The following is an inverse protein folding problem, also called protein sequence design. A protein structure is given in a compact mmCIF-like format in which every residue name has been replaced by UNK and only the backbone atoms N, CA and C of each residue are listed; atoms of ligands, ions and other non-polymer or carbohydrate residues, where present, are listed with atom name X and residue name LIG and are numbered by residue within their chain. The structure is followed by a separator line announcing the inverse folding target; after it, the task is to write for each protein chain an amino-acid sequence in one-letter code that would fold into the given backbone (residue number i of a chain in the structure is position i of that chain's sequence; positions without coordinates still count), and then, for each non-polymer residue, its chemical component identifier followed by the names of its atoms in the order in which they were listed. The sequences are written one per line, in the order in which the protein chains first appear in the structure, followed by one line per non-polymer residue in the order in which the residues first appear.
data_IF_655594771648
#
_entry.id   IF_655594771648
#
_cell.length_a   1.000
_cell.length_b   1.000
_cell.length_c   1.000
_cell.angle_alpha   90.00
_cell.angle_beta   90.00
_cell.angle_gamma   90.00
#
_symmetry.space_group_name_H-M   'P 1'
#
loop_
_entity.id
_entity.type
_entity.pdbx_description
1 polymer ?
#
# COMPACT_ATOMS: atom_id res chain seq x y z
N UNK A 1 17.55 36.18 -11.32
CA UNK A 1 15.98 35.97 -12.07
C UNK A 1 15.42 35.53 -12.65
N UNK A 2 15.81 34.79 -14.07
CA UNK A 2 15.13 34.14 -14.79
C UNK A 2 15.31 32.76 -14.70
N UNK A 3 15.85 32.40 -14.20
CA UNK A 3 15.99 30.95 -13.35
C UNK A 3 14.94 30.46 -12.06
N UNK A 4 15.14 31.61 -11.38
CA UNK A 4 13.66 31.20 -9.85
C UNK A 4 12.46 31.20 -10.87
N UNK A 5 12.32 32.15 -11.65
CA UNK A 5 10.64 32.12 -12.05
C UNK A 5 10.01 30.75 -13.44
N UNK A 6 11.45 30.43 -13.71
CA UNK A 6 11.10 29.35 -14.48
C UNK A 6 10.96 27.37 -13.69
N UNK A 7 11.72 27.36 -12.67
CA UNK A 7 11.51 26.49 -11.80
C UNK A 7 10.42 26.87 -10.77
N UNK A 8 9.70 28.16 -10.27
CA UNK A 8 8.91 28.12 -9.26
C UNK A 8 7.32 27.78 -10.53
N UNK A 9 7.77 28.41 -11.52
CA UNK A 9 6.59 28.28 -12.67
C UNK A 9 6.28 26.25 -12.49
N UNK A 10 7.39 25.48 -13.17
CA UNK A 10 7.47 24.43 -13.24
C UNK A 10 6.72 23.71 -11.54
N UNK A 11 7.30 23.81 -10.79
CA UNK A 11 7.14 23.13 -9.29
C UNK A 11 4.97 23.31 -9.28
N UNK A 12 4.84 24.87 -9.72
CA UNK A 12 3.43 25.00 -9.79
C UNK A 12 2.30 23.99 -10.73
N UNK A 13 2.94 24.37 -11.96
CA UNK A 13 2.23 23.13 -12.60
C UNK A 13 2.27 21.09 -12.15
N UNK A 14 3.37 20.99 -11.83
CA UNK A 14 3.33 19.82 -11.14
C UNK A 14 2.41 19.57 -10.10
N UNK A 15 2.56 20.56 -8.89
CA UNK A 15 1.09 21.24 -7.77
C UNK A 15 -0.15 20.55 -9.04
N UNK A 16 -0.60 21.73 -9.76
CA UNK A 16 -1.45 21.34 -10.04
C UNK A 16 -2.27 19.84 -10.70
N UNK A 17 -0.78 19.38 -11.37
CA UNK A 17 -1.26 18.23 -12.08
C UNK A 17 -1.52 16.95 -10.94
N UNK A 18 -0.55 16.95 -9.81
CA UNK A 18 -1.11 16.16 -8.54
C UNK A 18 -2.60 15.65 -7.82
N UNK A 19 -3.05 17.37 -8.07
CA UNK A 19 -4.36 17.36 -7.27
C UNK A 19 -5.88 17.15 -8.33
N UNK A 20 -5.39 17.89 -9.90
CA UNK A 20 -6.02 17.32 -10.75
C UNK A 20 -6.31 15.54 -10.78
N UNK A 21 -5.23 14.81 -11.37
CA UNK A 21 -5.01 13.30 -10.72
C UNK A 21 -6.10 12.65 -10.04
N UNK A 22 -6.03 13.00 -8.70
CA UNK A 22 -6.10 12.55 -7.31
C UNK A 22 -7.73 12.95 -7.46
N UNK A 23 -8.01 14.04 -8.03
CA UNK A 23 -9.69 14.20 -8.52
C UNK A 23 -10.43 13.11 -9.26
N UNK A 24 -9.89 13.41 -10.44
CA UNK A 24 -10.25 12.22 -11.57
C UNK A 24 -10.24 11.22 -11.26
N UNK A 25 -9.17 10.14 -10.63
CA UNK A 25 -8.65 9.05 -9.93
C UNK A 25 -10.06 8.88 -9.13
N UNK A 26 -10.08 9.70 -8.20
CA UNK A 26 -11.37 9.54 -7.23
C UNK A 26 -12.90 9.63 -7.78
N UNK A 27 -13.03 10.38 -8.87
CA UNK A 27 -14.14 10.69 -9.26
C UNK A 27 -14.16 8.85 -10.44
N UNK A 28 -13.36 8.56 -11.18
CA UNK A 28 -13.69 7.35 -11.74
C UNK A 28 -13.12 6.29 -10.91
N UNK A 29 -13.20 5.75 -9.79
CA UNK A 29 -13.17 4.64 -8.92
C UNK A 29 -14.37 4.45 -8.19
N UNK A 30 -14.86 3.42 -8.12
CA UNK A 30 -16.04 3.06 -7.43
C UNK A 30 -15.88 3.51 -5.65
N UNK A 31 -16.95 3.99 -4.99
CA UNK A 31 -16.80 4.43 -4.17
C UNK A 31 -16.05 3.04 -2.56
N UNK A 32 -16.30 1.96 -3.42
CA UNK A 32 -15.72 0.91 -2.46
C UNK A 32 -14.18 0.48 -3.02
N UNK A 33 -13.59 1.01 -3.36
CA UNK A 33 -12.27 1.19 -3.78
C UNK A 33 -11.34 2.33 -3.37
N UNK A 34 -10.45 1.79 -2.98
CA UNK A 34 -9.73 3.05 -1.89
C UNK A 34 -8.70 3.29 -2.73
N UNK A 35 -8.05 4.83 -2.97
CA UNK A 35 -7.07 4.99 -3.43
C UNK A 35 -5.87 5.06 -2.97
N UNK A 36 -4.54 4.12 -3.08
CA UNK A 36 -3.35 3.91 -2.30
C UNK A 36 -2.54 5.34 -3.11
N UNK A 37 -2.16 6.14 -2.46
CA UNK A 37 -0.59 7.09 -3.01
C UNK A 37 0.68 6.76 -2.92
N UNK A 38 1.15 5.86 -3.81
CA UNK A 38 2.46 5.58 -4.06
C UNK A 38 3.38 6.70 -4.16
N UNK A 39 3.83 6.97 -3.02
CA UNK A 39 4.57 8.05 -2.83
C UNK A 39 5.94 7.96 -2.62
N UNK A 40 6.75 6.89 -2.82
CA UNK A 40 8.11 6.30 -3.17
C UNK A 40 9.11 7.27 -3.91
N UNK A 41 10.10 7.62 -3.76
CA UNK A 41 11.31 8.18 -3.96
C UNK A 41 10.54 10.05 -4.36
N UNK A 42 9.63 10.49 -3.95
CA UNK A 42 8.84 12.00 -4.02
C UNK A 42 9.33 12.73 -2.83
N UNK A 43 9.36 13.32 -2.94
CA UNK A 43 9.56 14.20 -1.79
C UNK A 43 8.29 14.56 -0.82
N UNK A 44 8.49 14.99 0.14
CA UNK A 44 7.32 15.35 1.29
C UNK A 44 6.47 16.23 0.68
N UNK A 45 6.49 17.37 0.13
CA UNK A 45 6.13 18.48 -0.01
C UNK A 45 4.66 17.82 -1.23
N UNK A 46 5.00 16.94 -2.04
CA UNK A 46 4.28 15.87 -3.25
C UNK A 46 3.15 15.44 -2.35
N UNK A 47 3.76 14.88 -0.96
CA UNK A 47 2.78 14.21 -0.40
C UNK A 47 1.45 14.93 0.51
N UNK A 48 1.80 15.92 0.79
CA UNK A 48 1.27 17.91 1.69
C UNK A 48 0.59 17.73 0.55
N UNK A 49 0.52 18.30 -0.47
CA UNK A 49 -0.09 18.30 -1.59
C UNK A 49 -1.04 17.62 -2.30
N UNK A 50 -0.89 16.20 -2.34
CA UNK A 50 -2.20 15.42 -2.49
C UNK A 50 -2.92 14.94 -1.55
N UNK A 51 -2.04 15.32 -0.14
CA UNK A 51 -3.00 15.62 0.96
C UNK A 51 -3.97 16.82 0.94
N UNK A 52 -3.78 17.72 0.66
CA UNK A 52 -4.40 19.18 0.38
C UNK A 52 -5.26 18.97 -1.10
N UNK A 53 -5.37 18.08 -1.83
CA UNK A 53 -6.42 17.76 -2.44
C UNK A 53 -7.31 16.44 -2.18
N UNK A 54 -7.19 15.97 -0.77
CA UNK A 54 -8.06 14.73 -0.48
C UNK A 54 -7.86 13.22 -0.21
N UNK A 55 -6.56 13.28 -0.46
CA UNK A 55 -6.19 11.76 -0.34
C UNK A 55 -5.10 12.06 0.99
N UNK A 56 -5.69 10.41 1.57
CA UNK A 56 -5.39 10.54 3.30
C UNK A 56 -4.63 8.73 3.28
N UNK A 57 -4.18 7.99 1.97
CA UNK A 57 -3.70 6.98 2.20
C UNK A 57 -2.50 6.94 1.47
N UNK A 58 -1.25 6.98 1.96
CA UNK A 58 0.34 7.04 1.13
C UNK A 58 1.08 5.43 1.49
N UNK A 59 1.47 5.19 0.60
CA UNK A 59 2.25 4.16 1.00
C UNK A 59 4.01 4.59 0.29
N UNK A 60 4.81 3.53 1.12
CA UNK A 60 5.68 3.64 0.90
C UNK A 60 7.09 2.07 1.08
N UNK A 61 7.57 2.18 0.14
CA UNK A 61 8.34 0.88 0.57
C UNK A 61 9.57 0.52 0.48
N UNK A 62 10.33 1.42 1.13
CA UNK A 62 11.41 1.80 1.70
C UNK A 62 11.37 2.21 3.38
N UNK A 63 11.66 1.30 4.20
CA UNK A 63 11.53 1.53 5.47
C UNK A 63 12.15 3.23 6.23
N UNK A 64 13.66 3.60 5.45
CA UNK A 64 14.17 5.13 5.68
C UNK A 64 13.74 5.77 5.12
N UNK A 65 13.02 5.71 3.63
CA UNK A 65 12.14 6.38 3.34
C UNK A 65 10.83 7.00 4.05
N UNK A 66 10.13 5.99 4.31
CA UNK A 66 9.13 6.13 5.64
C UNK A 66 9.61 6.70 6.52
N UNK A 67 10.12 6.38 7.10
CA UNK A 67 10.43 6.97 8.56
C UNK A 67 11.27 8.57 8.48
N UNK A 68 11.85 9.01 7.29
CA UNK A 68 12.34 10.46 7.13
C UNK A 68 11.11 11.16 6.81
N UNK A 69 9.89 10.96 6.09
CA UNK A 69 8.81 11.14 5.69
C UNK A 69 7.44 11.64 6.98
N UNK A 70 7.75 10.08 7.76
CA UNK A 70 7.12 10.57 9.20
C UNK A 70 7.87 12.00 10.45
N UNK A 71 9.23 11.99 10.15
CA UNK A 71 10.16 12.44 11.00
C UNK A 71 9.72 14.15 10.51
N UNK A 72 9.80 14.01 9.14
CA UNK A 72 9.43 15.42 8.55
C UNK A 72 8.15 16.35 8.66
N UNK A 73 6.97 15.71 8.39
CA UNK A 73 6.01 15.75 9.38
C UNK A 73 5.69 16.45 10.26
N UNK A 74 6.67 15.97 11.48
CA UNK A 74 6.86 16.10 12.86
C UNK A 74 7.23 17.47 13.07
N UNK A 75 8.49 17.46 12.30
CA UNK A 75 9.01 18.90 12.16
C UNK A 75 8.47 19.74 11.72
N UNK A 76 7.58 19.60 10.49
CA UNK A 76 6.42 20.91 10.13
C UNK A 76 5.36 20.90 11.37
N UNK A 77 5.10 20.13 11.54
CA UNK A 77 3.99 20.28 12.64
C UNK A 77 4.46 20.93 14.02
N UNK A 78 5.57 20.90 14.37
CA UNK A 78 7.02 21.61 15.75
C UNK A 78 6.96 23.00 15.19
N UNK A 79 7.47 23.15 13.99
CA UNK A 79 7.72 24.53 13.13
C UNK A 79 6.37 25.41 12.58
N UNK A 80 5.32 24.63 12.73
CA UNK A 80 3.96 25.59 12.91
C UNK A 80 3.16 25.88 13.62
N UNK A 81 3.87 25.06 15.03
CA UNK A 81 2.83 24.65 16.03
C UNK A 81 1.23 24.06 15.98
N UNK A 82 1.23 23.59 14.97
CA UNK A 82 0.13 22.53 14.93
C UNK A 82 0.61 21.29 15.05
N UNK A 83 -0.06 20.63 15.69
CA UNK A 83 0.24 19.29 16.65
C UNK A 83 -0.62 18.53 15.72
N UNK A 84 -2.11 19.09 15.67
CA UNK A 84 -2.66 17.60 14.77
C UNK A 84 -2.98 18.13 12.84
N UNK A 85 -1.48 18.95 12.61
CA UNK A 85 -1.86 19.37 10.71
C UNK A 85 -1.59 17.63 10.32
N UNK A 86 -2.32 17.16 9.22
CA UNK A 86 -2.24 16.30 8.55
C UNK A 86 -2.38 14.94 9.65
N UNK A 87 -3.54 15.06 10.91
CA UNK A 87 -3.54 14.08 11.70
C UNK A 87 -4.29 13.19 11.24
N UNK A 88 -4.98 12.74 10.09
CA UNK A 88 -5.80 12.00 9.92
C UNK A 88 -4.76 11.65 8.40
N UNK A 89 -3.99 11.57 7.95
CA UNK A 89 -3.10 10.47 7.56
C UNK A 89 -2.39 9.09 7.79
N UNK A 90 -2.66 8.38 6.91
CA UNK A 90 -2.56 6.62 6.88
C UNK A 90 -1.15 6.33 6.24
N UNK A 91 -0.77 5.49 6.98
CA UNK A 91 0.54 5.37 6.03
C UNK A 91 0.57 3.76 5.79
N UNK A 92 0.65 3.72 4.73
CA UNK A 92 1.01 1.67 4.30
C UNK A 92 2.15 1.84 4.03
N UNK A 93 2.95 0.16 4.24
CA UNK A 93 4.04 -0.81 3.52
C UNK A 93 3.70 -1.47 2.96
N UNK A 94 4.04 -1.20 1.79
CA UNK A 94 4.28 -2.02 0.33
C UNK A 94 5.10 -2.88 -0.28
N UNK A 95 6.73 -2.24 0.46
CA UNK A 95 8.16 -3.02 -0.20
C UNK A 95 8.19 -4.18 0.64
N UNK A 96 8.80 -4.82 0.44
CA UNK A 96 10.00 -6.05 1.20
C UNK A 96 10.81 -5.60 2.34
N UNK A 97 9.93 -6.32 3.34
CA UNK A 97 10.08 -5.79 5.18
C UNK A 97 11.22 -6.93 5.58
N UNK A 98 12.43 -6.55 5.92
CA UNK A 98 13.45 -7.05 6.22
C UNK A 98 12.82 -7.43 7.95
N UNK A 99 13.04 -8.22 8.75
CA UNK A 99 12.59 -8.53 10.24
C UNK A 99 13.39 -7.42 11.21
N UNK A 100 14.61 -6.96 10.91
CA UNK A 100 15.36 -6.14 11.68
C UNK A 100 15.26 -4.75 11.43
N UNK A 101 13.81 -4.54 10.61
CA UNK A 101 13.35 -2.51 9.99
C UNK A 101 12.28 -2.52 10.94
N UNK A 102 11.53 -3.69 11.33
CA UNK A 102 9.82 -3.61 12.06
C UNK A 102 10.17 -2.15 12.68
N UNK A 103 10.94 -2.12 13.40
CA UNK A 103 10.71 -1.07 14.53
C UNK A 103 10.92 0.85 13.57
N UNK A 104 11.31 0.39 12.43
CA UNK A 104 11.01 1.59 11.68
C UNK A 104 10.08 2.01 10.65
N UNK A 105 8.60 1.14 10.92
CA UNK A 105 7.76 0.61 10.25
C UNK A 105 7.00 0.53 10.89
N UNK A 106 6.71 -0.20 11.70
CA UNK A 106 5.45 -0.87 12.32
C UNK A 106 4.70 0.04 13.55
N UNK A 107 5.74 1.43 13.74
CA UNK A 107 4.86 2.52 15.26
C UNK A 107 4.01 2.77 13.99
N UNK A 108 4.43 3.31 12.72
CA UNK A 108 3.46 4.56 11.94
C UNK A 108 2.96 4.10 10.92
N UNK A 109 2.63 2.57 10.80
CA UNK A 109 1.82 2.16 9.31
C UNK A 109 0.42 1.67 9.58
N UNK A 110 -0.62 1.96 9.53
CA UNK A 110 -2.03 1.67 9.80
C UNK A 110 -1.71 0.22 8.96
N UNK A 111 -1.15 -0.63 7.49
CA UNK A 111 -1.40 -1.08 6.96
C UNK A 111 0.04 -1.94 6.68
N UNK A 112 0.43 -3.37 7.01
CA UNK A 112 1.71 -3.85 6.03
C UNK A 112 0.56 -4.93 5.43
N UNK A 113 0.85 -4.12 3.97
CA UNK A 113 0.59 -4.97 2.52
C UNK A 113 1.31 -5.99 1.93
N UNK A 114 2.47 -5.99 2.50
CA UNK A 114 3.58 -7.15 1.79
C UNK A 114 4.45 -8.08 2.80
N UNK A 115 3.36 -8.59 3.49
CA UNK A 115 3.77 -9.99 4.05
C UNK A 115 3.57 -11.01 3.54
N UNK A 116 5.35 -11.80 3.45
CA UNK A 116 5.21 -12.43 1.62
C UNK A 116 5.96 -13.61 1.94
N UNK A 117 5.92 -13.85 3.68
CA UNK A 117 6.49 -15.18 4.06
C UNK A 117 6.08 -15.41 5.69
N UNK A 118 5.67 -16.67 6.17
CA UNK A 118 5.78 -16.79 7.66
C UNK A 118 6.91 -16.48 8.60
N UNK A 119 7.78 -16.55 7.92
CA UNK A 119 9.21 -15.92 8.67
C UNK A 119 8.44 -14.51 9.28
N UNK A 120 8.68 -13.63 8.26
CA UNK A 120 7.69 -12.07 8.07
C UNK A 120 6.96 -11.98 9.37
N UNK A 121 5.86 -13.13 8.87
CA UNK A 121 4.65 -12.97 9.60
C UNK A 121 4.80 -13.01 11.85
N UNK A 122 5.31 -14.08 11.40
CA UNK A 122 6.23 -14.64 13.04
C UNK A 122 6.96 -13.59 13.78
N UNK A 123 7.47 -12.71 13.10
CA UNK A 123 8.15 -11.11 13.22
C UNK A 123 7.98 -10.63 13.82
N UNK A 124 6.54 -10.19 12.83
CA UNK A 124 5.66 -9.00 12.86
C UNK A 124 4.41 -9.05 14.71
N UNK A 125 4.32 -10.34 14.52
CA UNK A 125 3.29 -10.76 15.27
C UNK A 125 4.33 -10.87 16.88
N UNK A 126 5.23 -10.99 16.79
CA UNK A 126 6.15 -11.06 18.15
C UNK A 126 6.50 -9.45 18.96
N UNK A 127 6.74 -9.05 17.41
CA UNK A 127 7.20 -7.13 17.67
C UNK A 127 5.66 -6.70 18.16
N UNK A 128 4.24 -7.11 18.14
CA UNK A 128 2.98 -6.70 18.02
C UNK A 128 3.03 -6.82 19.41
N UNK A 129 3.37 -8.19 20.43
CA UNK A 129 3.70 -8.64 21.57
C UNK A 129 4.24 -8.11 22.18
N UNK A 130 5.82 -7.75 22.12
CA UNK A 130 6.17 -6.89 22.67
C UNK A 130 6.25 -5.32 22.75
N UNK A 131 4.98 -4.83 21.76
CA UNK A 131 4.91 -3.39 21.68
C UNK A 131 3.24 -3.13 22.42
N UNK A 132 3.02 -4.04 22.51
CA UNK A 132 0.96 -4.15 22.64
C UNK A 132 0.25 -3.41 22.20
N UNK A 133 0.92 -4.06 20.61
CA UNK A 133 -0.16 -3.80 19.08
C UNK A 133 -0.25 -4.42 18.49
N UNK A 134 -1.53 -4.33 17.97
CA UNK A 134 -1.92 -5.32 16.95
C UNK A 134 -2.14 -4.57 15.80
N UNK A 135 -1.36 -5.56 15.05
CA UNK A 135 -0.81 -5.01 13.57
C UNK A 135 -1.59 -5.55 12.09
N UNK A 136 -2.39 -4.38 11.31
CA UNK A 136 -3.09 -4.98 10.26
C UNK A 136 -2.12 -5.50 9.06
N UNK A 137 -2.76 -6.43 8.54
CA UNK A 137 -1.97 -6.80 7.70
C UNK A 137 -2.65 -7.10 6.49
N UNK A 138 -1.52 -7.40 5.03
CA UNK A 138 -2.40 -8.46 3.70
C UNK A 138 -1.22 -9.38 4.02
N UNK A 139 -1.36 -10.44 3.31
CA UNK A 139 -0.94 -11.50 2.89
C UNK A 139 -0.49 -11.32 1.19
N UNK A 140 0.57 -11.64 0.49
CA UNK A 140 1.39 -11.08 -0.43
C UNK A 140 1.46 -12.62 -0.99
N UNK A 141 0.43 -13.78 -1.74
CA UNK A 141 0.85 -14.79 -2.39
C UNK A 141 1.46 -14.71 -3.55
N UNK A 142 2.60 -15.31 -4.09
CA UNK A 142 3.00 -15.83 -5.51
C UNK A 142 2.21 -16.16 -6.19
N UNK A 143 1.57 -15.93 -7.41
CA UNK A 143 0.38 -16.22 -8.03
C UNK A 143 1.17 -16.04 -9.46
N UNK A 144 1.83 -15.58 -9.88
CA UNK A 144 2.85 -15.42 -11.35
C UNK A 144 3.13 -16.31 -11.66
N UNK A 145 3.39 -16.53 -13.36
CA UNK A 145 4.41 -17.43 -13.84
C UNK A 145 6.16 -16.66 -13.67
N UNK A 146 6.09 -15.43 -13.19
CA UNK A 146 7.71 -14.70 -13.17
C UNK A 146 8.43 -15.78 -12.13
N UNK A 147 9.66 -15.97 -12.20
CA UNK A 147 10.25 -16.48 -11.57
C UNK A 147 10.76 -16.27 -10.23
N UNK A 148 10.29 -15.18 -9.96
CA UNK A 148 11.00 -13.98 -8.37
C UNK A 148 10.27 -14.84 -7.54
N UNK A 149 11.00 -15.89 -6.76
CA UNK A 149 10.43 -16.45 -5.87
C UNK A 149 9.72 -15.21 -4.42
N UNK A 150 9.18 -14.35 -4.35
CA UNK A 150 8.70 -12.97 -3.61
C UNK A 150 7.40 -13.33 -3.48
N UNK A 151 6.70 -13.83 -2.00
CA UNK A 151 5.00 -13.87 -2.08
C UNK A 151 5.15 -15.70 -1.44
N UNK A 152 4.01 -15.79 -0.60
CA UNK A 152 3.79 -16.68 -0.23
C UNK A 152 3.07 -18.09 -1.42
N UNK A 153 3.64 -19.20 -1.18
CA UNK A 153 2.83 -20.55 -2.13
C UNK A 153 1.25 -20.25 -1.43
N UNK A 154 0.80 -21.17 -2.63
CA UNK A 154 -0.70 -20.46 -1.86
C UNK A 154 -1.41 -21.80 -0.81
N UNK A 155 -0.40 -22.46 -0.97
CA UNK A 155 -1.03 -23.85 -0.01
C UNK A 155 -0.22 -23.28 1.27
N UNK A 156 0.75 -22.71 1.52
CA UNK A 156 1.34 -22.61 2.58
C UNK A 156 0.61 -21.06 3.08
N UNK A 157 0.02 -19.74 2.22
CA UNK A 157 -0.83 -19.38 2.95
C UNK A 157 -2.42 -19.88 3.24
N UNK A 158 -2.69 -21.08 3.25
CA UNK A 158 -3.85 -21.54 3.33
C UNK A 158 -3.35 -22.16 4.84
N UNK A 159 -2.52 -22.32 4.92
CA UNK A 159 -1.70 -23.54 5.91
C UNK A 159 -1.84 -22.30 7.47
N UNK A 160 -1.09 -20.85 6.97
CA UNK A 160 -0.74 -19.81 7.73
C UNK A 160 -2.70 -19.85 8.61
N UNK A 161 -3.25 -19.20 7.59
CA UNK A 161 -4.61 -19.32 7.66
C UNK A 161 -5.25 -20.12 8.94
N UNK A 162 -4.94 -21.22 8.66
CA UNK A 162 -5.57 -22.27 9.40
C UNK A 162 -5.25 -22.37 10.94
N UNK A 163 -3.94 -21.86 11.74
CA UNK A 163 -3.61 -21.08 12.37
C UNK A 163 -3.92 -19.82 12.77
N UNK A 164 -4.66 -19.09 12.08
CA UNK A 164 -4.83 -17.66 12.36
C UNK A 164 -5.04 -17.26 13.66
N UNK A 165 -5.85 -17.90 14.00
CA UNK A 165 -6.05 -17.80 16.10
C UNK A 165 -5.19 -17.76 16.97
N UNK A 166 -3.72 -18.11 16.19
CA UNK A 166 -2.74 -17.96 17.15
C UNK A 166 -2.02 -16.73 17.10
N UNK A 167 -2.15 -16.33 16.22
CA UNK A 167 -1.66 -14.63 16.03
C UNK A 167 -2.17 -13.59 16.65
N UNK A 168 -2.28 -13.50 17.71
CA UNK A 168 -2.91 -12.72 18.69
C UNK A 168 -2.73 -11.21 18.74
N UNK A 169 -1.28 -10.76 17.70
CA UNK A 169 -1.22 -9.56 17.38
C UNK A 169 -1.33 -9.11 16.05
N UNK A 170 -2.11 -9.93 15.44
CA UNK A 170 -2.16 -9.90 13.91
C UNK A 170 -3.23 -9.97 13.61
N UNK A 171 -4.14 -8.36 12.70
CA UNK A 171 -5.12 -8.93 12.02
C UNK A 171 -4.95 -9.26 10.42
N UNK A 172 -5.75 -10.10 9.96
CA UNK A 172 -5.79 -10.30 8.55
C UNK A 172 -6.76 -9.51 8.29
N UNK A 173 -6.24 -8.91 7.32
CA UNK A 173 -7.17 -7.63 6.08
C UNK A 173 -7.56 -8.52 5.02
N UNK A 174 -6.65 -8.85 4.51
CA UNK A 174 -6.87 -9.56 3.36
C UNK A 174 -5.80 -10.09 2.51
N UNK A 175 -6.00 -9.78 1.19
CA UNK A 175 -4.94 -10.64 -0.02
C UNK A 175 -4.33 -9.19 -0.79
N UNK A 176 -2.66 -8.99 -0.84
CA UNK A 176 -2.50 -7.69 -1.99
C UNK A 176 -1.95 -8.83 -3.08
N UNK A 177 -2.07 -8.45 -4.13
CA UNK A 177 -1.14 -9.43 -5.39
C UNK A 177 -0.64 -8.04 -6.31
N UNK A 178 0.24 -8.39 -7.14
CA UNK A 178 0.10 -7.62 -8.49
C UNK A 178 0.21 -8.80 -9.87
N UNK A 179 -0.31 -8.35 -11.01
CA UNK A 179 -0.03 -9.01 -11.85
C UNK A 179 1.09 -9.38 -12.39
N UNK A 180 1.31 -9.72 -13.52
CA UNK A 180 3.03 -9.95 -14.22
C UNK A 180 2.73 -8.39 -15.22
N UNK A 181 3.88 -7.52 -15.29
CA UNK A 181 4.39 -6.89 -15.92
C UNK A 181 4.60 -6.85 -17.28
N UNK A 182 3.56 -6.83 -18.19
CA UNK A 182 3.27 -6.86 -19.43
C UNK A 182 1.97 -6.36 -20.18
N UNK A 183 1.99 -5.84 -21.45
CA UNK A 183 1.39 -4.98 -22.37
C UNK A 183 0.10 -6.11 -22.72
N UNK A 184 0.20 -7.58 -22.39
CA UNK A 184 -0.99 -8.47 -22.69
C UNK A 184 -1.48 -8.82 -21.66
N UNK A 185 -3.03 -7.37 -22.19
CA UNK A 185 -4.05 -7.92 -21.63
C UNK A 185 -5.12 -9.36 -20.68
N UNK A 186 -4.46 -9.97 -21.36
CA UNK A 186 -5.07 -11.32 -21.12
C UNK A 186 -4.08 -12.04 -20.09
N UNK A 187 -2.83 -11.73 -19.84
CA UNK A 187 -2.70 -12.09 -18.91
C UNK A 187 -2.41 -11.49 -17.50
N UNK A 188 -2.79 -10.07 -17.70
CA UNK A 188 -2.91 -9.64 -16.53
C UNK A 188 -4.60 -9.66 -15.82
N UNK A 189 -5.69 -9.94 -16.52
CA UNK A 189 -6.79 -10.57 -16.47
C UNK A 189 -6.65 -11.71 -15.79
N UNK A 190 -5.86 -13.14 -16.52
CA UNK A 190 -5.14 -14.15 -15.89
C UNK A 190 -4.70 -14.05 -14.44
N UNK A 191 -3.89 -13.19 -14.21
CA UNK A 191 -3.33 -13.29 -13.09
C UNK A 191 -4.13 -12.71 -11.96
N UNK A 192 -4.99 -11.69 -12.05
CA UNK A 192 -6.01 -10.83 -11.11
C UNK A 192 -7.17 -12.02 -10.98
N UNK A 193 -7.91 -12.49 -11.79
CA UNK A 193 -8.54 -13.74 -11.78
C UNK A 193 -8.06 -15.00 -10.92
N UNK A 194 -6.59 -15.44 -10.97
CA UNK A 194 -6.08 -16.14 -9.85
C UNK A 194 -6.16 -15.63 -8.00
N UNK A 195 -5.55 -14.44 -8.33
CA UNK A 195 -5.49 -13.38 -7.20
C UNK A 195 -6.86 -13.18 -6.37
N UNK A 196 -8.05 -13.18 -7.15
CA UNK A 196 -9.70 -13.12 -6.56
C UNK A 196 -10.11 -14.81 -6.29
N UNK A 197 -9.60 -15.30 -7.09
CA UNK A 197 -10.13 -17.04 -6.69
C UNK A 197 -9.30 -17.19 -5.66
N UNK A 198 -8.26 -17.25 -5.11
CA UNK A 198 -7.49 -17.24 -3.98
C UNK A 198 -8.25 -16.69 -2.85
N UNK A 199 -8.65 -15.49 -3.07
CA UNK A 199 -9.62 -14.55 -1.92
C UNK A 199 -10.41 -15.15 -1.60
N UNK A 200 -11.44 -15.56 -2.35
CA UNK A 200 -12.57 -16.21 -2.06
C UNK A 200 -12.70 -17.76 -2.03
N UNK A 201 -11.79 -18.30 -2.18
CA UNK A 201 -11.84 -19.64 -1.54
C UNK A 201 -10.93 -19.49 0.14
N UNK A 202 -10.67 -18.72 0.73
CA UNK A 202 -10.10 -18.10 2.23
C UNK A 202 -11.16 -17.69 2.62
N UNK A 203 -11.90 -17.01 1.93
CA UNK A 203 -13.71 -16.01 2.69
C UNK A 203 -14.80 -18.15 3.09
N UNK A 204 -14.35 -18.64 1.84
CA UNK A 204 -15.09 -19.81 2.05
C UNK A 204 -14.37 -20.88 2.93
N UNK A 205 -13.43 -21.14 3.43
CA UNK A 205 -12.88 -22.05 3.91
C UNK A 205 -12.74 -21.40 5.31
N UNK A 206 -12.68 -20.59 5.41
CA UNK A 206 -11.99 -20.06 6.93
C UNK A 206 -13.59 -18.85 7.25
N UNK A 207 -14.49 -18.95 7.13
CA UNK A 207 -15.54 -18.17 7.49
C UNK A 207 -15.97 -17.28 8.81
N UNK A 208 -14.77 -17.60 9.79
CA UNK A 208 -14.58 -17.01 10.88
C UNK A 208 -13.49 -15.91 10.71
N UNK A 209 -12.59 -15.60 9.35
CA UNK A 209 -12.06 -14.67 9.01
C UNK A 209 -13.12 -13.50 8.37
N UNK A 210 -14.33 -13.86 7.59
CA UNK A 210 -14.76 -13.03 7.02
C UNK A 210 -14.83 -11.81 7.36
N UNK A 211 -15.83 -11.55 8.58
CA UNK A 211 -15.89 -9.91 9.17
C UNK A 211 -14.29 -9.15 8.92
N UNK A 212 -13.27 -9.12 8.99
CA UNK A 212 -12.00 -9.07 8.83
C UNK A 212 -11.30 -9.02 7.42
N UNK A 213 -11.75 -9.75 6.83
CA UNK A 213 -10.74 -10.58 5.83
C UNK A 213 -11.06 -10.09 4.45
N UNK A 214 -12.01 -8.35 3.97
CA UNK A 214 -12.54 -7.80 3.21
C UNK A 214 -11.57 -7.02 2.39
N UNK A 215 -10.39 -7.04 2.34
CA UNK A 215 -9.55 -6.14 1.38
C UNK A 215 -8.68 -7.54 0.37
N UNK A 216 -8.92 -6.77 -1.04
CA UNK A 216 -8.26 -7.11 -2.00
C UNK A 216 -7.59 -6.14 -2.45
N UNK A 217 -6.44 -6.42 -2.48
CA UNK A 217 -5.14 -4.73 -2.94
C UNK A 217 -4.59 -5.73 -4.01
N UNK A 218 -4.96 -5.03 -5.57
CA UNK A 218 -4.37 -5.15 -6.79
C UNK A 218 -4.78 -4.10 -7.55
N UNK A 219 -4.05 -4.28 -8.67
CA UNK A 219 -3.74 -2.55 -9.41
C UNK A 219 -3.06 -1.55 -8.80
N UNK A 220 -2.74 -1.35 -9.99
CA UNK A 220 -1.31 -0.36 -10.10
C UNK A 220 -1.65 0.67 -11.52
N UNK A 221 -0.99 1.81 -11.85
CA UNK A 221 -0.95 3.07 -12.68
C UNK A 221 -1.46 2.57 -14.10
N UNK A 222 -1.21 1.12 -14.60
CA UNK A 222 -1.47 0.59 -15.89
C UNK A 222 -2.35 -0.35 -15.79
N UNK A 223 -2.98 -0.57 -14.51
CA UNK A 223 -3.74 -2.19 -14.89
C UNK A 223 -4.89 -1.80 -14.02
N UNK A 224 -4.85 -0.97 -13.22
CA UNK A 224 -5.73 -0.71 -12.29
C UNK A 224 -7.59 -0.78 -12.51
N UNK A 225 -7.93 -0.38 -13.79
CA UNK A 225 -9.22 -0.38 -14.81
C UNK A 225 -9.38 -1.90 -14.14
N UNK A 226 -8.87 -2.55 -14.93
CA UNK A 226 -8.94 -4.05 -15.64
C UNK A 226 -8.99 -4.80 -13.40
N UNK A 227 -7.54 -4.46 -12.66
CA UNK A 227 -8.25 -5.01 -11.27
C UNK A 227 -9.69 -4.30 -10.46
N UNK A 228 -10.10 -3.33 -11.23
CA UNK A 228 -11.52 -2.67 -10.79
C UNK A 228 -12.69 -3.98 -10.89
N UNK A 229 -12.31 -4.80 -12.11
CA UNK A 229 -13.28 -5.61 -12.82
C UNK A 229 -13.22 -6.16 -11.98
N UNK A 230 -12.00 -7.08 -11.41
CA UNK A 230 -11.90 -8.21 -10.44
C UNK A 230 -12.22 -7.96 -8.55
N UNK A 231 -12.90 -6.92 -8.55
CA UNK A 231 -13.08 -6.78 -7.45
C UNK A 231 -12.30 -5.96 -6.20
N UNK A 232 -10.91 -5.44 -6.98
CA UNK A 232 -10.38 -4.44 -5.94
C UNK A 232 -11.04 -3.76 -5.18
N UNK A 233 -10.25 -3.77 -4.16
CA UNK A 233 -11.24 -2.55 -2.88
C UNK A 233 -10.01 -1.85 -2.89
N UNK A 234 -8.86 -1.68 -3.12
CA UNK A 234 -7.40 -0.73 -3.05
C UNK A 234 -6.54 -0.64 -4.29
N UNK A 235 -6.66 0.33 -4.87
CA UNK A 235 -5.43 0.28 -6.23
C UNK A 235 -4.44 1.40 -5.76
N UNK A 236 -3.26 0.87 -6.10
CA UNK A 236 -2.00 1.60 -5.55
C UNK A 236 -1.59 2.13 -6.60
N UNK A 237 -1.42 3.52 -6.59
CA UNK A 237 -1.35 4.17 -8.08
C UNK A 237 0.10 5.15 -7.31
N UNK A 238 1.47 5.30 -8.16
CA UNK A 238 2.27 6.17 -8.07
C UNK A 238 2.68 7.18 -9.09
N UNK A 239 3.01 6.55 -10.48
CA UNK A 239 3.54 7.39 -11.61
C UNK A 239 2.57 8.43 -11.80
N UNK A 240 1.29 7.72 -11.80
CA UNK A 240 0.42 8.52 -12.67
C UNK A 240 -0.08 9.82 -11.86
N UNK A 241 0.31 9.68 -10.66
CA UNK A 241 -0.50 10.96 -9.37
C UNK A 241 1.11 11.87 -9.36
N UNK A 242 2.53 11.31 -9.19
CA UNK A 242 2.99 12.24 -8.65
C UNK A 242 4.58 12.12 -9.99
N UNK A 243 4.18 11.39 -11.10
CA UNK A 243 4.77 11.71 -12.35
C UNK A 243 6.36 10.67 -12.28
N UNK A 244 6.86 10.68 -12.99
CA UNK A 244 8.00 9.31 -13.98
C UNK A 244 9.08 9.97 -12.40
N UNK A 245 9.78 8.26 -11.99
CA UNK A 245 11.00 8.72 -10.54
C UNK A 245 12.57 9.38 -10.83
N UNK A 246 12.41 10.09 -10.34
CA UNK A 246 13.78 10.78 -10.24
C UNK A 246 14.92 10.18 -9.52
N UNK A 247 15.94 9.70 -9.73
CA UNK A 247 16.41 8.60 -9.17
C UNK A 247 17.61 9.16 -8.79
#
# INVERSE_FOLDING_TARGET
DAGTNAETAATAEAQIMIAETINRLNDELPATVKLVAVSKFHPFEAIEEAYLAGQRIFAESRPQELLAKVRRLDEIRAERGEPDYMSDIEWHFIGHLQTNKLKMVLPYVSLVQSVDSLHLLEAIDKWGEANAKVIEVLLEPHVTSEQTKQGFDPDELMNVLSTADGYEHIRFRGIMGMATFTDDEAVVRSDFSRIKALADSIREVYPGLVSDFTELSIGMSDDYPIAVEYGSTMVRIGSMIFGERNY
#
